data_IF_142511580899
#
_entry.id   IF_142511580899
#
_cell.length_a   1.000
_cell.length_b   1.000
_cell.length_c   1.000
_cell.angle_alpha   90.00
_cell.angle_beta   90.00
_cell.angle_gamma   90.00
#
_symmetry.space_group_name_H-M   'P 1'
#
loop_
_entity.id
_entity.type
_entity.pdbx_description
1 polymer ?
#
# COMPACT_ATOMS: atom_id res chain seq x y z
N UNK A 1 19.14 10.75 2.50
CA UNK A 1 18.58 9.77 3.12
C UNK A 1 17.93 8.60 2.22
N UNK A 2 17.51 9.06 0.68
CA UNK A 2 17.05 8.17 -0.46
C UNK A 2 18.14 7.20 -0.64
N UNK A 3 19.26 7.63 -0.39
CA UNK A 3 20.12 7.06 -1.24
C UNK A 3 20.59 5.37 -0.42
N UNK A 4 20.33 5.68 1.03
CA UNK A 4 20.48 4.21 1.82
C UNK A 4 19.67 3.44 1.61
N UNK A 5 18.44 3.79 1.53
CA UNK A 5 17.12 2.67 1.67
C UNK A 5 17.70 1.85 0.55
N UNK A 6 17.80 2.56 -1.04
CA UNK A 6 17.77 1.72 -1.93
C UNK A 6 19.35 0.47 -2.23
N UNK A 7 19.82 0.49 -1.21
CA UNK A 7 21.17 -0.38 -0.96
C UNK A 7 20.25 -1.47 -0.08
N UNK A 8 19.44 -1.86 0.45
CA UNK A 8 19.06 -2.72 1.72
C UNK A 8 18.61 -3.90 0.71
N UNK A 9 17.47 -3.38 -0.16
CA UNK A 9 16.87 -4.67 -0.84
C UNK A 9 18.04 -5.55 -1.38
N UNK A 10 18.89 -4.24 -2.11
CA UNK A 10 20.07 -4.96 -3.22
C UNK A 10 20.99 -5.67 -2.01
N UNK A 11 21.13 -5.51 -0.97
CA UNK A 11 22.27 -5.51 -0.25
C UNK A 11 21.25 -7.31 0.08
N UNK A 12 20.09 -7.77 0.30
CA UNK A 12 19.52 -8.75 0.82
C UNK A 12 19.57 -9.71 -0.32
N UNK A 13 19.13 -9.19 -2.19
CA UNK A 13 19.11 -9.68 -3.31
C UNK A 13 20.79 -10.40 -3.02
N UNK A 14 21.56 -9.62 -2.96
CA UNK A 14 23.05 -9.89 -2.99
C UNK A 14 23.42 -11.04 -2.15
N UNK A 15 23.03 -11.25 -0.87
CA UNK A 15 22.90 -11.78 0.45
C UNK A 15 21.96 -13.49 -0.50
N UNK A 16 21.00 -12.94 -1.05
CA UNK A 16 20.44 -14.22 -1.36
C UNK A 16 21.51 -14.79 -1.92
N UNK A 17 21.68 -14.41 -2.96
CA UNK A 17 22.57 -14.70 -4.18
C UNK A 17 23.50 -15.80 -3.71
N UNK A 18 24.57 -14.91 -2.49
CA UNK A 18 25.67 -15.36 -1.85
C UNK A 18 25.33 -16.88 -1.22
N UNK A 19 23.88 -16.45 -0.56
CA UNK A 19 23.75 -17.57 0.86
C UNK A 19 23.09 -19.38 -0.98
N UNK A 20 22.87 -18.15 -1.71
CA UNK A 20 22.29 -19.88 -3.03
C UNK A 20 23.27 -20.25 -3.33
N UNK A 21 24.40 -19.70 -3.76
CA UNK A 21 25.16 -19.78 -4.65
C UNK A 21 26.69 -20.89 -3.35
N UNK A 22 26.60 -20.66 -2.13
CA UNK A 22 27.36 -21.34 -1.04
C UNK A 22 26.63 -22.46 -0.83
N UNK A 23 25.47 -22.41 -0.98
CA UNK A 23 24.52 -24.01 -0.71
C UNK A 23 24.45 -24.66 -2.17
N UNK A 24 24.54 -24.48 -3.29
CA UNK A 24 24.89 -24.80 -4.71
C UNK A 24 25.83 -25.62 -4.21
N UNK A 25 27.34 -24.84 -4.09
CA UNK A 25 28.36 -25.36 -4.15
C UNK A 25 28.72 -26.60 -2.70
N UNK A 26 28.54 -26.44 -1.66
CA UNK A 26 28.35 -27.16 -0.72
C UNK A 26 28.07 -28.39 -1.07
N UNK A 27 26.55 -28.58 -1.67
CA UNK A 27 25.86 -29.36 -2.48
C UNK A 27 26.38 -30.23 -3.17
N UNK A 28 27.13 -29.79 -4.66
CA UNK A 28 27.93 -29.79 -5.49
C UNK A 28 29.18 -30.27 -5.06
N UNK A 29 29.90 -29.99 -4.37
CA UNK A 29 31.46 -30.76 -3.68
C UNK A 29 31.01 -32.01 -2.87
N UNK A 30 30.26 -32.26 -2.26
CA UNK A 30 29.16 -33.23 -1.56
C UNK A 30 29.06 -34.24 -2.26
N UNK A 31 28.04 -33.77 -3.61
CA UNK A 31 27.30 -35.23 -4.25
C UNK A 31 29.16 -35.52 -5.54
N UNK A 32 29.62 -34.82 -5.37
CA UNK A 32 30.95 -35.14 -6.89
C UNK A 32 31.58 -35.73 -5.72
N UNK A 33 32.56 -35.53 -4.75
CA UNK A 33 32.98 -36.35 -3.81
C UNK A 33 32.35 -38.12 -3.33
N UNK A 34 31.28 -37.86 -3.23
CA UNK A 34 30.59 -39.31 -2.89
C UNK A 34 30.24 -40.22 -3.86
N UNK A 35 29.81 -39.50 -5.27
CA UNK A 35 29.49 -39.92 -6.50
C UNK A 35 31.19 -40.54 -6.86
N UNK A 36 31.98 -39.82 -7.23
CA UNK A 36 33.35 -40.38 -7.17
C UNK A 36 34.50 -41.20 -5.78
N UNK A 37 33.81 -41.00 -4.94
CA UNK A 37 34.00 -42.09 -3.95
C UNK A 37 33.38 -43.73 -4.62
N UNK A 38 32.21 -43.26 -4.08
CA UNK A 38 31.37 -44.53 -4.55
C UNK A 38 32.00 -45.71 -5.89
N UNK A 39 32.32 -44.62 -7.40
CA UNK A 39 32.94 -45.16 -8.47
C UNK A 39 33.95 -45.67 -8.12
N UNK A 40 35.24 -45.06 -7.30
CA UNK A 40 36.44 -45.70 -6.98
C UNK A 40 36.17 -47.37 -6.34
N UNK A 41 35.69 -47.13 -5.63
CA UNK A 41 35.04 -48.42 -4.51
C UNK A 41 34.85 -49.80 -5.62
N UNK A 42 33.90 -49.36 -6.33
CA UNK A 42 33.10 -50.03 -7.02
C UNK A 42 33.99 -50.58 -8.22
N UNK A 43 34.92 -50.06 -8.88
CA UNK A 43 35.61 -50.21 -9.62
C UNK A 43 36.83 -51.18 -9.04
N UNK A 44 37.13 -50.92 -7.59
CA UNK A 44 38.27 -52.07 -6.69
C UNK A 44 37.40 -53.19 -6.50
N UNK A 45 35.99 -53.18 -6.43
CA UNK A 45 35.51 -53.93 -6.14
C UNK A 45 35.16 -55.48 -7.40
N UNK A 46 35.52 -55.04 -8.72
CA UNK A 46 35.84 -55.80 -9.32
C UNK A 46 34.11 -56.28 -10.25
N UNK A 47 33.28 -54.97 -9.85
CA UNK A 47 32.13 -54.25 -10.47
C UNK A 47 31.79 -53.47 -11.44
N UNK A 48 32.29 -54.07 -12.67
CA UNK A 48 32.24 -53.42 -14.05
C UNK A 48 31.09 -53.09 -14.36
N UNK A 49 29.88 -51.75 -13.76
CA UNK A 49 29.03 -51.11 -14.47
C UNK A 49 29.46 -50.14 -14.45
N UNK A 50 29.49 -50.32 -16.16
CA UNK A 50 29.78 -48.90 -16.75
C UNK A 50 29.51 -47.40 -16.47
N UNK A 51 28.02 -47.76 -15.67
CA UNK A 51 27.72 -46.80 -15.29
C UNK A 51 28.99 -45.86 -13.94
N UNK A 52 29.07 -46.79 -12.89
CA UNK A 52 29.32 -46.47 -12.06
C UNK A 52 31.04 -45.91 -12.32
N UNK A 53 31.87 -46.57 -13.40
CA UNK A 53 32.96 -46.46 -14.04
C UNK A 53 33.07 -44.87 -14.63
N UNK A 54 32.03 -44.26 -14.84
CA UNK A 54 31.75 -43.04 -16.20
C UNK A 54 31.84 -42.16 -14.70
N UNK A 55 31.37 -42.08 -13.75
CA UNK A 55 31.74 -41.09 -12.63
C UNK A 55 33.12 -40.97 -11.67
N UNK A 56 33.67 -42.37 -11.98
CA UNK A 56 35.65 -42.18 -11.66
C UNK A 56 36.05 -41.58 -12.81
N UNK A 57 36.32 -42.13 -13.58
CA UNK A 57 36.77 -41.45 -14.76
C UNK A 57 35.67 -40.27 -15.00
N UNK A 58 36.54 -38.86 -14.52
CA UNK A 58 35.99 -37.43 -14.80
C UNK A 58 35.92 -36.79 -16.07
N UNK A 59 35.42 -37.38 -16.92
CA UNK A 59 35.50 -37.17 -18.32
C UNK A 59 34.56 -35.76 -18.34
N UNK A 60 34.74 -34.88 -19.78
CA UNK A 60 33.93 -33.61 -20.06
C UNK A 60 32.90 -34.02 -19.91
N UNK A 61 31.89 -34.78 -20.27
CA UNK A 61 30.52 -34.95 -20.24
C UNK A 61 30.53 -35.22 -18.82
N UNK A 62 30.65 -35.64 -17.84
CA UNK A 62 30.12 -35.77 -16.55
C UNK A 62 29.91 -34.61 -15.52
N UNK A 63 31.31 -33.71 -16.08
CA UNK A 63 31.64 -32.31 -15.51
C UNK A 63 30.33 -31.59 -15.96
N UNK A 64 30.65 -31.56 -16.85
CA UNK A 64 28.76 -30.81 -17.54
C UNK A 64 27.46 -31.18 -17.16
N UNK A 65 26.93 -32.59 -16.84
CA UNK A 65 26.42 -32.75 -15.92
C UNK A 65 25.96 -31.98 -14.68
N UNK A 66 27.38 -32.45 -13.78
CA UNK A 66 27.56 -31.45 -12.43
C UNK A 66 26.71 -30.20 -12.54
N UNK A 67 27.52 -29.48 -13.54
CA UNK A 67 27.31 -27.70 -13.90
C UNK A 67 25.96 -27.96 -14.10
N UNK A 68 25.36 -28.82 -14.95
CA UNK A 68 23.66 -28.06 -15.31
C UNK A 68 22.74 -28.54 -13.85
N UNK A 69 23.09 -29.35 -13.18
CA UNK A 69 22.83 -29.76 -11.42
C UNK A 69 22.80 -28.46 -11.00
N UNK A 70 24.05 -28.34 -10.69
CA UNK A 70 24.21 -26.64 -9.79
C UNK A 70 23.25 -25.55 -10.18
N UNK A 71 23.27 -25.46 -11.67
CA UNK A 71 22.41 -24.31 -12.10
C UNK A 71 21.23 -24.56 -12.11
N UNK A 72 20.57 -25.51 -11.69
CA UNK A 72 19.23 -25.89 -11.32
C UNK A 72 19.19 -25.70 -10.42
N UNK A 73 20.13 -26.03 -9.07
CA UNK A 73 19.87 -26.22 -7.71
C UNK A 73 19.54 -24.85 -7.45
N UNK A 74 20.97 -23.84 -8.14
CA UNK A 74 20.34 -22.60 -7.78
C UNK A 74 19.56 -22.17 -7.43
N UNK A 75 19.26 -22.13 -9.50
CA UNK A 75 17.76 -21.23 -9.67
C UNK A 75 17.09 -21.60 -8.69
N UNK A 76 16.59 -22.96 -8.35
CA UNK A 76 15.42 -23.58 -7.26
C UNK A 76 15.80 -22.80 -6.13
N UNK A 77 17.19 -22.68 -5.48
CA UNK A 77 17.25 -22.49 -4.26
C UNK A 77 17.22 -20.82 -4.05
N UNK A 78 17.66 -19.73 -5.10
CA UNK A 78 17.08 -18.26 -5.05
C UNK A 78 15.96 -17.97 -5.55
N UNK A 79 15.14 -18.84 -6.20
CA UNK A 79 13.65 -18.46 -6.38
C UNK A 79 12.87 -18.78 -5.44
N UNK A 80 13.22 -19.87 -3.94
CA UNK A 80 12.44 -19.88 -3.06
C UNK A 80 12.89 -19.08 -2.17
N UNK A 81 14.29 -18.30 -1.83
CA UNK A 81 14.30 -17.12 -1.25
C UNK A 81 13.73 -15.86 -1.16
N UNK A 82 13.71 -15.58 -3.02
CA UNK A 82 13.36 -14.54 -3.37
C UNK A 82 11.64 -14.24 -3.41
N UNK A 83 11.01 -15.59 -3.03
CA UNK A 83 9.33 -15.51 -2.73
C UNK A 83 8.92 -14.76 -1.54
N UNK A 84 9.78 -14.66 -0.57
CA UNK A 84 9.68 -14.16 0.78
C UNK A 84 8.69 -12.53 0.23
N UNK A 85 9.93 -11.75 -0.33
CA UNK A 85 9.73 -10.33 -0.81
C UNK A 85 9.02 -10.14 -1.83
N UNK A 86 8.67 -11.29 -2.74
CA UNK A 86 7.72 -11.04 -4.21
C UNK A 86 6.19 -11.22 -3.19
N UNK A 87 5.52 -11.90 -1.84
CA UNK A 87 4.31 -11.84 -1.53
C UNK A 87 4.66 -10.72 -0.53
N UNK A 88 5.56 -9.92 0.08
CA UNK A 88 5.14 -9.24 0.90
C UNK A 88 4.87 -7.57 -0.24
N UNK A 89 5.42 -7.84 -1.25
CA UNK A 89 5.23 -6.44 -2.37
C UNK A 89 3.74 -7.00 -2.80
N UNK A 90 3.07 -8.16 -3.09
CA UNK A 90 1.89 -8.61 -3.41
C UNK A 90 0.80 -7.86 -2.32
N UNK A 91 1.42 -8.14 -1.05
CA UNK A 91 0.45 -7.48 0.00
C UNK A 91 0.23 -6.12 0.14
N UNK A 92 1.53 -5.56 0.08
CA UNK A 92 1.30 -3.99 -0.51
C UNK A 92 0.64 -3.31 -1.83
N UNK A 93 0.31 -3.89 -3.08
CA UNK A 93 -0.27 -3.72 -3.80
C UNK A 93 -1.54 -3.84 -3.82
N UNK A 94 -2.23 -5.41 -3.12
CA UNK A 94 -3.40 -5.55 -2.53
C UNK A 94 -4.39 -4.53 -2.15
N UNK A 95 -3.67 -4.16 -0.76
CA UNK A 95 -3.85 -3.35 0.20
C UNK A 95 -3.77 -1.43 -0.71
N UNK A 96 -2.96 -1.47 -1.57
CA UNK A 96 -3.23 -0.30 -2.50
C UNK A 96 -4.77 0.06 -3.36
N UNK A 97 -4.60 -1.67 -3.50
CA UNK A 97 -6.09 -1.77 -4.70
C UNK A 97 -7.00 -1.28 -3.54
N UNK A 98 -6.74 -1.55 -2.39
CA UNK A 98 -8.62 -1.71 -1.56
C UNK A 98 -8.42 -0.48 -1.25
N UNK A 99 -7.17 0.46 -0.65
CA UNK A 99 -7.26 1.54 -1.01
C UNK A 99 -7.84 2.74 -2.08
N UNK A 100 -7.51 2.02 -2.90
CA UNK A 100 -7.89 2.97 -4.66
C UNK A 100 -9.53 2.61 -4.81
N UNK A 101 -10.29 1.40 -4.41
CA UNK A 101 -11.55 0.85 -4.03
C UNK A 101 -12.56 1.93 -3.17
N UNK A 102 -11.96 2.61 -2.28
CA UNK A 102 -12.60 3.60 -1.32
C UNK A 102 -12.56 2.62 0.17
N UNK A 103 -11.62 1.47 0.20
CA UNK A 103 -11.40 1.32 1.56
C UNK A 103 -10.42 1.85 2.07
N UNK A 104 -10.90 2.99 3.08
CA UNK A 104 -9.45 3.66 4.00
C UNK A 104 -9.06 2.47 5.12
N UNK A 105 -10.10 1.36 5.66
CA UNK A 105 -9.42 0.64 6.41
C UNK A 105 -8.52 0.09 7.07
N UNK A 106 -8.17 -0.90 5.63
CA UNK A 106 -6.82 -1.68 5.21
C UNK A 106 -5.45 -0.67 5.60
N UNK A 107 -4.96 -1.21 6.60
CA UNK A 107 -3.61 -0.91 6.71
C UNK A 107 -2.49 -2.05 6.56
N UNK A 108 -1.77 -1.72 5.89
CA UNK A 108 -0.18 -2.79 5.91
C UNK A 108 0.84 -2.80 6.78
N UNK A 109 1.36 -4.07 7.20
CA UNK A 109 1.84 -4.01 7.81
C UNK A 109 3.45 -3.82 7.84
N UNK A 110 4.14 -2.64 8.77
CA UNK A 110 5.12 -2.86 8.12
C UNK A 110 6.63 -4.00 8.34
N UNK A 111 6.84 -4.57 7.76
CA UNK A 111 8.03 -5.78 7.91
C UNK A 111 9.38 -5.37 7.48
N UNK A 112 10.21 -5.42 7.81
CA UNK A 112 11.61 -4.91 7.85
C UNK A 112 12.34 -3.69 7.93
N UNK A 113 13.42 -3.25 6.84
CA UNK A 113 13.48 -1.89 7.20
C UNK A 113 14.56 -1.98 5.85
N UNK A 114 13.75 -2.42 4.45
CA UNK A 114 13.84 -1.76 3.47
C UNK A 114 13.35 -1.07 2.51
N UNK A 115 13.04 -0.78 1.39
CA UNK A 115 12.35 0.22 0.82
C UNK A 115 10.80 -0.30 0.50
N UNK A 116 10.87 -1.52 0.70
CA UNK A 116 8.99 -2.30 0.75
C UNK A 116 8.65 -1.50 2.16
N UNK A 117 9.37 -1.97 2.94
CA UNK A 117 9.11 -1.65 4.18
C UNK A 117 8.70 0.05 4.26
N UNK A 118 9.85 0.84 3.51
CA UNK A 118 9.13 1.96 3.28
C UNK A 118 8.12 2.56 2.63
N UNK A 119 7.57 1.65 1.42
CA UNK A 119 6.17 1.94 0.53
C UNK A 119 5.50 1.57 1.68
N UNK A 120 5.40 0.98 2.68
CA UNK A 120 4.17 0.10 3.42
C UNK A 120 3.72 1.19 4.31
N UNK A 121 5.13 1.68 4.73
CA UNK A 121 4.82 3.62 5.85
C UNK A 121 4.48 4.43 5.46
N UNK A 122 4.65 4.53 4.08
CA UNK A 122 4.44 5.71 3.24
C UNK A 122 2.83 5.77 2.80
N UNK A 123 2.42 4.45 2.17
CA UNK A 123 1.33 4.17 2.37
C UNK A 123 0.29 4.53 3.14
N UNK A 124 0.42 3.52 4.13
CA UNK A 124 -0.15 3.86 5.52
C UNK A 124 -0.65 5.45 6.16
N UNK A 125 0.82 5.84 6.16
CA UNK A 125 0.75 7.86 6.19
C UNK A 125 -0.22 8.17 5.27
N UNK A 126 -0.58 7.51 4.02
CA UNK A 126 -1.39 8.33 3.00
C UNK A 126 -2.28 8.58 3.35
N UNK A 127 -2.86 6.53 3.56
CA UNK A 127 -4.51 6.44 4.07
C UNK A 127 -4.59 7.63 5.12
N UNK A 128 -3.77 7.47 6.54
CA UNK A 128 -4.12 8.02 7.53
C UNK A 128 -4.39 9.68 6.88
N UNK A 129 -3.38 10.68 6.36
CA UNK A 129 -4.01 12.12 5.18
C UNK A 129 -5.35 12.17 4.59
N UNK A 130 -5.47 11.08 4.39
CA UNK A 130 -6.68 11.50 3.47
C UNK A 130 -7.63 11.40 4.48
N UNK A 131 -7.90 10.53 5.21
CA UNK A 131 -8.83 9.88 6.54
C UNK A 131 -8.73 11.93 7.55
N UNK A 132 -7.86 12.54 7.65
CA UNK A 132 -8.10 13.56 8.37
C UNK A 132 -8.86 14.74 7.05
N UNK A 133 -8.31 14.91 6.40
CA UNK A 133 -8.54 15.66 4.67
C UNK A 133 -10.50 15.52 4.85
N UNK A 134 -10.69 14.24 4.74
CA UNK A 134 -12.24 13.49 4.59
C UNK A 134 -13.17 13.89 5.99
N UNK A 135 -12.36 14.09 7.22
CA UNK A 135 -12.95 14.29 8.68
C UNK A 135 -12.62 16.13 8.61
N UNK A 136 -11.68 16.91 8.45
CA UNK A 136 -11.97 18.21 7.74
C UNK A 136 -12.96 18.69 6.53
N UNK A 137 -12.70 17.99 5.80
CA UNK A 137 -13.81 18.68 4.54
C UNK A 137 -15.40 18.50 5.47
N UNK A 138 -15.96 17.09 6.05
CA UNK A 138 -17.22 16.90 6.30
C UNK A 138 -17.43 18.29 7.73
N UNK A 139 -16.16 18.52 8.39
CA UNK A 139 -16.71 19.61 9.58
C UNK A 139 -16.82 20.90 8.74
N UNK A 140 -16.22 21.42 7.93
CA UNK A 140 -16.31 22.23 7.14
C UNK A 140 -18.09 22.28 6.35
N UNK A 141 -18.26 21.16 6.02
CA UNK A 141 -19.80 21.53 5.41
C UNK A 141 -20.56 21.28 6.11
N UNK A 142 -20.57 20.74 7.29
CA UNK A 142 -21.07 21.02 8.50
C UNK A 142 -21.46 22.31 9.31
N UNK A 143 -20.09 23.22 9.45
CA UNK A 143 -19.59 24.68 9.48
C UNK A 143 -20.42 25.57 9.00
N UNK A 144 -20.66 25.22 7.23
CA UNK A 144 -20.81 26.26 6.31
C UNK A 144 -22.69 25.96 6.16
N UNK A 145 -23.19 24.75 6.67
CA UNK A 145 -24.62 24.53 6.43
C UNK A 145 -25.68 25.01 8.00
N UNK A 146 -24.60 25.40 9.33
CA UNK A 146 -25.09 25.90 10.15
C UNK A 146 -25.22 27.50 10.21
N UNK A 147 -23.71 28.01 9.56
CA UNK A 147 -24.29 29.46 9.17
C UNK A 147 -25.38 29.71 8.18
N UNK A 148 -25.25 29.20 7.47
CA UNK A 148 -26.52 28.84 5.80
C UNK A 148 -28.02 28.91 6.99
N UNK A 149 -27.87 28.38 7.78
CA UNK A 149 -29.05 28.54 8.67
C UNK A 149 -29.38 28.84 9.70
N UNK A 150 -28.42 29.94 10.07
CA UNK A 150 -28.58 30.84 11.05
C UNK A 150 -28.48 32.20 10.62
N UNK A 151 -27.99 32.23 9.69
CA UNK A 151 -28.28 33.80 8.56
C UNK A 151 -29.59 33.76 7.94
N UNK A 152 -29.77 32.46 7.53
CA UNK A 152 -31.46 32.36 7.26
C UNK A 152 -32.39 32.67 8.12
N UNK A 153 -32.18 32.18 9.37
CA UNK A 153 -33.09 32.42 10.81
C UNK A 153 -33.31 33.89 10.78
N UNK A 154 -31.59 34.24 10.82
CA UNK A 154 -31.68 35.59 11.05
C UNK A 154 -32.60 36.82 10.22
N UNK A 155 -32.19 36.59 8.87
CA UNK A 155 -33.01 37.14 7.83
C UNK A 155 -34.58 36.77 7.77
N UNK A 156 -35.22 35.72 8.28
CA UNK A 156 -36.64 35.45 7.74
C UNK A 156 -37.44 36.52 9.28
N UNK A 157 -37.23 36.59 10.38
CA UNK A 157 -37.61 36.65 11.26
C UNK A 157 -38.00 38.47 10.97
N UNK A 158 -36.72 39.85 10.55
CA UNK A 158 -37.19 40.95 9.96
C UNK A 158 -38.51 41.12 8.79
N UNK A 159 -37.38 40.28 8.04
CA UNK A 159 -38.68 39.88 6.62
C UNK A 159 -40.00 40.07 6.91
N UNK A 160 -40.26 38.70 7.40
CA UNK A 160 -41.72 38.61 8.51
C UNK A 160 -42.46 39.78 8.69
N UNK A 161 -41.55 40.32 9.45
CA UNK A 161 -42.34 41.66 10.03
C UNK A 161 -42.49 42.77 9.22
N UNK A 162 -41.83 42.96 8.26
CA UNK A 162 -41.88 43.58 7.03
C UNK A 162 -42.79 43.61 6.02
N UNK A 163 -43.03 42.39 5.45
CA UNK A 163 -44.13 41.71 5.07
C UNK A 163 -45.28 42.03 5.59
N UNK A 164 -45.20 41.68 7.52
CA UNK A 164 -46.74 41.85 7.85
C UNK A 164 -47.34 43.09 8.06
N UNK A 165 -46.34 44.09 8.33
CA UNK A 165 -46.84 45.80 8.22
C UNK A 165 -46.97 45.96 6.61
N UNK A 166 -46.26 45.76 5.46
CA UNK A 166 -46.88 46.14 4.52
C UNK A 166 -48.22 45.44 3.97
N UNK A 167 -48.78 44.11 4.63
CA UNK A 167 -50.18 43.39 4.58
C UNK A 167 -51.12 44.30 5.14
N UNK A 168 -50.47 45.34 6.39
CA UNK A 168 -51.59 45.76 7.05
C UNK A 168 -51.69 47.07 6.50
N UNK A 169 -50.73 47.68 6.00
CA UNK A 169 -50.67 49.04 4.95
C UNK A 169 -51.72 49.44 3.71
N UNK A 170 -51.93 47.81 2.99
CA UNK A 170 -52.72 47.30 1.65
C UNK A 170 -53.64 46.89 2.04
N UNK A 171 -54.51 46.64 3.24
CA UNK A 171 -55.34 46.12 3.36
C UNK A 171 -56.47 46.90 3.07
N UNK A 172 -58.04 46.30 2.73
CA UNK A 172 -59.09 46.97 2.72
C UNK A 172 -59.80 48.25 3.60
N UNK A 173 -59.10 48.29 5.17
CA UNK A 173 -59.70 49.05 6.26
C UNK A 173 -59.08 50.62 5.93
N UNK A 174 -59.93 51.41 6.21
CA UNK A 174 -59.69 52.44 6.31
C UNK A 174 -59.33 53.34 7.37
N UNK A 175 -57.31 52.93 7.31
CA UNK A 175 -56.76 53.55 8.16
C UNK A 175 -56.47 55.17 8.38
N UNK A 176 -56.04 55.82 9.61
CA UNK A 176 -55.81 57.11 10.10
C UNK A 176 -54.63 57.17 9.22
N UNK A 177 -53.84 59.03 8.95
CA UNK A 177 -52.96 59.03 8.24
C UNK A 177 -52.08 59.14 9.75
N UNK A 178 -52.20 58.80 10.82
CA UNK A 178 -51.51 58.77 12.15
C UNK A 178 -50.74 57.17 11.75
N UNK A 179 -51.31 56.46 11.70
CA UNK A 179 -51.51 55.03 12.09
C UNK A 179 -50.34 54.73 10.92
N UNK A 180 -51.31 54.81 9.79
CA UNK A 180 -50.67 54.82 8.54
C UNK A 180 -48.85 55.19 8.62
N UNK A 181 -48.65 56.17 8.95
CA UNK A 181 -47.03 56.96 9.01
C UNK A 181 -46.33 56.03 9.97
N UNK A 182 -46.96 55.31 11.18
CA UNK A 182 -46.46 54.87 11.93
C UNK A 182 -45.83 53.57 11.69
N UNK A 183 -46.73 52.82 10.40
CA UNK A 183 -46.19 51.56 10.04
C UNK A 183 -45.09 51.27 9.09
N UNK A 184 -45.07 52.68 7.93
CA UNK A 184 -43.96 52.97 7.15
C UNK A 184 -42.44 53.13 8.02
N UNK A 185 -42.95 54.09 9.06
CA UNK A 185 -41.64 54.43 10.31
C UNK A 185 -41.18 52.67 11.16
N UNK A 186 -41.79 52.25 11.02
CA UNK A 186 -41.72 50.60 11.60
C UNK A 186 -40.77 49.84 10.58
N UNK A 187 -41.94 49.63 9.23
CA UNK A 187 -41.27 49.01 8.43
C UNK A 187 -40.12 49.64 7.93
N UNK A 188 -39.35 50.92 7.73
CA UNK A 188 -38.39 51.32 7.25
C UNK A 188 -37.25 50.89 8.59
N UNK A 189 -37.24 51.32 9.93
CA UNK A 189 -36.30 50.74 11.06
C UNK A 189 -36.19 49.51 11.19
N UNK A 190 -37.25 48.18 10.20
CA UNK A 190 -36.67 46.81 10.49
C UNK A 190 -36.25 46.80 9.01
N UNK A 191 -35.95 47.46 7.96
CA UNK A 191 -35.11 46.65 7.27
C UNK A 191 -33.65 47.44 6.98
#
# INVERSE_FOLDING_TARGET
>A
MKSDMSRRFRTRVITNIMYSTVITCLVEVFLVTNLSMLGNYALKAGRDTSFLAMFANAGSLVTIVYVLIGIVMFAITFLLMQEKSIRYIDRISAAMQNISEGDLNTTVEVIGDDEFSGMAANLNKMVEDIRELMDKERESERTKNELITNVAHDLRTPLTSIIGYLELLSGPAQMSPEMQKKYIDITYTKA
#
